data_IF_684153244859
#
_entry.id   IF_684153244859
#
_cell.length_a   1.000
_cell.length_b   1.000
_cell.length_c   1.000
_cell.angle_alpha   90.00
_cell.angle_beta   90.00
_cell.angle_gamma   90.00
#
_symmetry.space_group_name_H-M   'P 1'
#
loop_
_entity.id
_entity.type
_entity.pdbx_description
1 polymer ?
#
# COMPACT_ATOMS: atom_id res chain seq x y z
N UNK A 1 -14.40 7.14 2.81
CA UNK A 1 -13.31 6.26 2.94
C UNK A 1 -11.70 6.67 3.28
N UNK A 2 -11.10 7.38 4.42
CA UNK A 2 -9.88 7.96 4.55
C UNK A 2 -8.98 7.44 4.50
N UNK A 3 -8.10 7.04 3.49
CA UNK A 3 -7.06 6.50 3.04
C UNK A 3 -5.40 7.11 4.02
N UNK A 4 -5.00 6.22 4.77
CA UNK A 4 -3.93 6.94 6.05
C UNK A 4 -2.74 6.04 5.85
N UNK A 5 -1.53 6.33 5.56
CA UNK A 5 -0.41 5.28 6.02
C UNK A 5 -0.56 4.91 7.34
N UNK A 6 -0.55 4.04 7.63
CA UNK A 6 -0.06 2.95 9.04
C UNK A 6 1.08 2.58 9.38
N UNK A 7 2.15 1.95 8.37
CA UNK A 7 3.37 1.70 8.70
C UNK A 7 3.98 2.22 6.73
N UNK A 8 5.70 1.82 7.50
CA UNK A 8 6.76 1.45 5.87
C UNK A 8 7.30 0.92 6.72
N UNK A 9 8.49 0.14 5.56
CA UNK A 9 9.25 -0.85 5.57
C UNK A 9 10.40 -0.99 4.45
N UNK A 10 11.39 -0.83 4.78
CA UNK A 10 12.31 -0.69 4.09
C UNK A 10 13.36 -1.94 3.84
N UNK A 11 14.33 -2.24 2.93
CA UNK A 11 15.11 -3.62 2.96
C UNK A 11 16.31 -3.04 2.55
N UNK A 12 17.84 -3.37 2.26
CA UNK A 12 18.49 -2.86 1.34
C UNK A 12 18.73 -3.94 0.37
N UNK A 13 19.21 -3.56 -0.78
CA UNK A 13 19.62 -4.59 -1.95
C UNK A 13 17.99 -4.86 -2.55
N UNK A 14 18.33 -6.86 -2.80
CA UNK A 14 17.02 -6.89 -3.84
C UNK A 14 16.24 -7.97 -2.85
N UNK A 15 16.20 -7.46 -1.67
CA UNK A 15 14.77 -7.90 -1.34
C UNK A 15 13.59 -7.92 -1.64
N UNK A 16 12.73 -8.85 -2.32
CA UNK A 16 11.21 -9.05 -2.51
C UNK A 16 10.62 -8.34 -1.72
N UNK A 17 9.32 -7.59 -1.68
CA UNK A 17 8.14 -7.05 -0.96
C UNK A 17 7.71 -7.94 0.00
N UNK A 18 7.50 -9.09 -0.57
CA UNK A 18 6.43 -9.83 0.45
C UNK A 18 7.56 -10.54 1.25
N UNK A 19 8.79 -10.77 0.67
CA UNK A 19 9.89 -11.09 1.88
C UNK A 19 10.15 -10.12 3.39
N UNK A 20 10.27 -9.09 2.56
CA UNK A 20 10.67 -8.15 3.62
C UNK A 20 9.15 -7.95 4.74
N UNK A 21 8.03 -7.74 4.07
CA UNK A 21 6.43 -8.38 4.74
C UNK A 21 6.66 -9.17 5.72
N UNK A 22 7.15 -10.86 5.01
CA UNK A 22 7.35 -11.72 5.98
C UNK A 22 8.67 -12.25 7.26
N UNK A 23 9.78 -11.11 6.85
CA UNK A 23 10.62 -10.85 7.79
C UNK A 23 10.01 -9.79 8.93
N UNK A 24 8.91 -8.94 8.91
CA UNK A 24 8.20 -7.60 9.48
C UNK A 24 7.29 -8.70 10.57
N UNK A 25 7.53 -8.88 11.63
CA UNK A 25 6.82 -9.10 12.99
C UNK A 25 5.54 -8.21 13.69
N UNK A 26 5.26 -7.94 12.07
CA UNK A 26 3.96 -7.06 12.36
C UNK A 26 2.67 -7.90 12.51
N UNK A 27 2.49 -8.02 13.30
CA UNK A 27 0.70 -9.09 13.93
C UNK A 27 -0.24 -8.13 13.36
N UNK A 28 -0.76 -8.22 12.45
CA UNK A 28 -1.95 -7.64 12.07
C UNK A 28 -3.54 -8.41 12.91
N UNK A 29 -4.21 -7.55 13.32
CA UNK A 29 -5.76 -7.99 14.13
C UNK A 29 -6.27 -9.28 12.71
N UNK A 30 -6.66 -10.27 13.22
CA UNK A 30 -7.35 -11.35 12.15
C UNK A 30 -8.51 -10.79 11.61
N UNK A 31 -9.21 -9.77 12.31
CA UNK A 31 -10.19 -9.62 11.73
C UNK A 31 -10.35 -8.37 10.81
N UNK A 32 -8.95 -7.61 10.13
CA UNK A 32 -8.93 -6.54 9.44
C UNK A 32 -8.59 -7.72 8.24
N UNK A 33 -9.74 -7.34 7.12
CA UNK A 33 -9.19 -7.47 5.53
C UNK A 33 -8.25 -6.95 4.76
N UNK A 34 -7.55 -7.79 4.23
CA UNK A 34 -6.15 -7.02 3.71
C UNK A 34 -6.30 -7.07 2.39
N UNK A 35 -6.14 -6.15 1.45
CA UNK A 35 -6.22 -6.14 0.25
C UNK A 35 -4.84 -6.07 -0.35
N UNK A 36 -4.25 -7.32 -0.68
CA UNK A 36 -2.40 -7.43 -0.89
C UNK A 36 -2.95 -7.27 -2.80
N UNK A 37 -1.48 -6.62 -3.25
CA UNK A 37 -1.40 -7.26 -4.73
C UNK A 37 -0.62 -8.37 -5.27
N UNK A 38 -0.63 -8.53 -6.33
CA UNK A 38 -0.47 -10.49 -7.18
C UNK A 38 1.16 -10.30 -6.31
N UNK A 39 2.27 -9.52 -6.43
CA UNK A 39 3.63 -9.53 -5.37
C UNK A 39 3.17 -10.69 -4.29
N UNK A 40 2.00 -10.63 -3.40
CA UNK A 40 1.97 -10.66 -1.99
C UNK A 40 1.22 -12.15 -1.91
N UNK A 41 1.33 -12.39 -3.62
CA UNK A 41 0.79 -14.02 -3.49
C UNK A 41 1.29 -15.25 -2.78
N UNK A 42 -0.12 -15.55 -1.81
CA UNK A 42 0.67 -16.67 -0.65
C UNK A 42 0.33 -16.31 0.39
N UNK A 43 0.27 -14.67 0.86
CA UNK A 43 -0.02 -14.02 2.08
C UNK A 43 -1.34 -14.42 2.77
N UNK A 44 -2.02 -15.06 2.18
CA UNK A 44 -2.79 -15.93 2.44
C UNK A 44 -2.46 -16.64 3.83
N UNK A 45 -1.58 -17.27 3.93
CA UNK A 45 -1.00 -18.47 4.94
C UNK A 45 -0.43 -17.50 5.91
N UNK A 46 -0.57 -16.64 5.89
CA UNK A 46 0.28 -15.63 7.22
C UNK A 46 -0.80 -14.99 7.71
N UNK A 47 -1.77 -14.73 6.91
CA UNK A 47 -3.15 -13.81 7.33
C UNK A 47 -4.39 -14.25 6.52
N UNK A 48 -5.26 -14.78 6.90
CA UNK A 48 -6.16 -15.54 6.13
C UNK A 48 -7.06 -14.46 5.48
N UNK A 49 -7.79 -14.01 6.22
CA UNK A 49 -8.88 -12.92 5.57
C UNK A 49 -8.19 -12.06 5.14
N UNK A 50 -7.14 -12.31 3.60
CA UNK A 50 -6.45 -11.40 3.15
C UNK A 50 -7.06 -11.77 1.43
N UNK A 51 -7.29 -10.53 0.57
CA UNK A 51 -7.69 -10.68 -0.74
C UNK A 51 -6.69 -9.99 -1.66
N UNK A 52 -6.74 -11.18 -2.29
CA UNK A 52 -5.30 -10.78 -3.44
C UNK A 52 -6.12 -10.90 -5.28
N UNK A 53 -5.83 -10.35 -5.99
CA UNK A 53 -6.84 -10.46 -7.14
C UNK A 53 -6.16 -11.35 -8.25
N UNK A 54 -7.06 -12.09 -8.98
CA UNK A 54 -6.89 -13.19 -9.36
C UNK A 54 -5.80 -13.11 -10.91
N UNK A 55 -4.65 -14.11 -10.66
CA UNK A 55 -3.70 -13.76 -11.21
C UNK A 55 -3.93 -15.05 -13.15
N UNK A 56 -4.19 -14.28 -13.96
CA UNK A 56 -4.13 -14.44 -15.36
C UNK A 56 -2.92 -15.86 -15.17
N UNK A 57 -2.92 -16.62 -16.06
CA UNK A 57 -1.75 -17.44 -16.69
C UNK A 57 -2.34 -17.82 -18.22
N UNK A 58 -1.13 -17.85 -18.76
CA UNK A 58 -1.37 -18.86 -20.36
C UNK A 58 -1.73 -19.58 -20.68
N UNK A 59 -2.07 -20.87 -19.61
CA UNK A 59 -3.00 -21.65 -19.92
C UNK A 59 -5.03 -21.14 -19.31
N UNK A 60 -4.59 -20.44 -18.25
CA UNK A 60 -5.76 -20.29 -17.21
C UNK A 60 -6.03 -18.91 -17.83
N UNK A 61 -6.93 -18.47 -18.68
CA UNK A 61 -7.28 -17.10 -18.78
C UNK A 61 -8.67 -16.34 -17.87
N UNK A 62 -8.90 -15.46 -17.54
CA UNK A 62 -9.35 -14.98 -16.14
C UNK A 62 -11.09 -14.87 -16.51
N UNK A 63 -12.13 -15.75 -15.95
CA UNK A 63 -13.31 -15.61 -16.33
C UNK A 63 -14.10 -14.39 -16.35
N UNK A 64 -15.21 -14.11 -16.87
CA UNK A 64 -15.47 -12.84 -16.67
C UNK A 64 -16.21 -12.30 -15.03
N UNK A 65 -16.38 -13.19 -13.88
CA UNK A 65 -16.58 -12.85 -12.78
C UNK A 65 -15.11 -12.74 -12.18
N UNK A 66 -14.17 -13.45 -12.57
CA UNK A 66 -12.79 -12.94 -11.98
C UNK A 66 -12.61 -11.74 -12.36
N UNK A 67 -12.62 -11.13 -13.55
CA UNK A 67 -12.43 -10.00 -13.77
C UNK A 67 -13.36 -8.65 -13.18
N UNK A 68 -14.24 -9.36 -13.07
CA UNK A 68 -15.38 -8.23 -12.17
C UNK A 68 -14.81 -7.95 -10.49
N UNK A 69 -14.46 -9.00 -10.18
CA UNK A 69 -14.04 -9.43 -8.69
C UNK A 69 -12.62 -8.19 -8.85
N UNK A 70 -11.59 -8.47 -9.95
CA UNK A 70 -10.76 -7.79 -9.98
C UNK A 70 -11.04 -6.09 -10.44
N UNK A 71 -11.66 -6.19 -10.83
CA UNK A 71 -12.46 -4.56 -11.32
C UNK A 71 -12.75 -3.73 -9.86
N UNK A 72 -13.28 -4.47 -9.53
CA UNK A 72 -13.69 -3.73 -7.72
C UNK A 72 -12.81 -3.70 -6.92
N UNK A 73 -11.61 -4.53 -6.96
CA UNK A 73 -10.46 -4.53 -5.87
C UNK A 73 -9.61 -3.67 -6.58
N UNK A 74 -9.66 -3.29 -8.06
CA UNK A 74 -8.45 -2.01 -8.35
C UNK A 74 -9.10 -0.90 -8.63
N UNK A 75 -10.55 -0.67 -8.35
CA UNK A 75 -11.53 0.84 -8.01
C UNK A 75 -11.05 0.94 -6.54
N UNK A 76 -11.04 0.13 -5.18
CA UNK A 76 -10.63 0.22 -3.75
C UNK A 76 -9.02 0.87 -4.13
N UNK A 77 -8.26 0.21 -4.90
CA UNK A 77 -7.03 0.39 -5.43
C UNK A 77 -6.27 2.38 -5.74
N UNK A 78 -7.26 2.86 -6.30
CA UNK A 78 -7.29 4.48 -6.33
C UNK A 78 -6.97 5.04 -5.34
N UNK A 79 -7.39 4.53 -4.06
CA UNK A 79 -7.14 5.58 -2.36
C UNK A 79 -5.72 5.19 -2.04
N UNK A 80 -5.21 4.12 -2.87
CA UNK A 80 -3.57 3.82 -2.91
C UNK A 80 -2.89 4.87 -3.79
N UNK A 81 -3.19 4.65 -4.67
CA UNK A 81 -2.97 5.61 -5.88
C UNK A 81 -2.36 7.03 -5.73
N UNK A 82 -3.62 7.51 -4.93
CA UNK A 82 -3.67 8.99 -4.62
C UNK A 82 -2.70 9.23 -3.64
N UNK A 83 -2.32 8.69 -2.62
CA UNK A 83 -1.65 8.44 -1.45
C UNK A 83 0.01 8.60 -1.89
N UNK A 84 -0.25 7.51 -3.06
CA UNK A 84 1.59 7.31 -3.69
C UNK A 84 1.80 8.77 -4.63
N UNK A 85 0.74 9.22 -4.89
CA UNK A 85 0.94 10.67 -5.78
C UNK A 85 1.28 11.79 -4.61
N UNK A 86 0.42 11.61 -3.16
CA UNK A 86 0.43 12.90 -2.43
C UNK A 86 2.09 12.55 -2.00
N UNK A 87 3.13 11.38 -1.59
CA UNK A 87 4.29 11.15 -1.43
C UNK A 87 5.15 11.32 -2.70
N UNK A 88 5.07 11.28 -3.59
CA UNK A 88 5.68 11.80 -5.02
C UNK A 88 5.82 13.50 -4.86
N UNK A 89 4.83 13.70 -4.42
CA UNK A 89 4.86 15.36 -4.55
C UNK A 89 6.66 15.89 -4.44
N UNK A 90 7.18 14.97 -3.25
CA UNK A 90 8.03 15.73 -2.73
C UNK A 90 9.33 15.23 -3.84
N UNK A 91 10.14 15.68 -4.14
CA UNK A 91 11.31 15.35 -5.02
C UNK A 91 12.34 14.52 -4.13
N UNK A 92 12.29 14.38 -2.92
CA UNK A 92 12.77 13.31 -2.73
C UNK A 92 12.58 11.54 -2.45
N UNK A 93 10.84 12.00 -2.87
CA UNK A 93 10.25 10.54 -3.03
C UNK A 93 10.19 10.11 -4.71
N UNK A 94 10.03 10.81 -5.41
CA UNK A 94 9.83 10.72 -7.53
C UNK A 94 11.04 11.26 -7.83
N UNK A 95 12.11 11.72 -7.51
CA UNK A 95 13.47 11.38 -7.80
C UNK A 95 14.40 10.56 -7.43
N UNK A 96 15.58 10.27 -7.98
CA UNK A 96 16.91 9.49 -7.38
C UNK A 96 17.18 9.94 -6.31
N UNK A 97 17.10 9.24 -4.58
CA UNK A 97 17.44 9.81 -3.73
C UNK A 97 18.89 10.06 -3.64
N UNK A 98 19.29 11.42 -2.62
CA UNK A 98 20.77 11.78 -3.08
C UNK A 98 21.07 11.81 -1.66
N UNK A 99 21.03 11.64 -0.83
CA UNK A 99 20.97 11.59 0.53
C UNK A 99 21.56 10.43 1.24
N UNK A 100 21.96 10.70 2.59
CA UNK A 100 22.69 9.30 3.21
C UNK A 100 21.35 8.49 3.84
N UNK A 101 21.69 7.16 3.64
CA UNK A 101 20.82 6.06 3.78
C UNK A 101 20.79 5.76 5.49
N UNK A 102 21.25 6.03 6.02
CA UNK A 102 20.96 6.35 7.29
C UNK A 102 19.98 7.15 7.70
N UNK A 103 19.77 8.34 6.78
CA UNK A 103 18.40 9.35 6.85
C UNK A 103 17.18 8.82 6.05
N UNK A 104 17.38 7.81 5.44
CA UNK A 104 16.27 7.21 4.25
C UNK A 104 14.81 7.03 5.22
N UNK A 105 14.99 6.42 6.04
CA UNK A 105 13.68 5.99 7.01
C UNK A 105 12.99 6.82 7.57
N UNK A 106 13.88 7.67 8.19
CA UNK A 106 13.67 9.33 8.59
C UNK A 106 13.22 10.23 7.79
N UNK A 107 13.40 10.31 6.42
CA UNK A 107 12.76 11.05 5.41
C UNK A 107 11.84 10.73 5.23
N UNK A 108 11.33 9.13 4.98
CA UNK A 108 10.21 8.82 4.58
C UNK A 108 8.82 8.83 5.83
N UNK A 109 9.40 8.74 7.29
CA UNK A 109 8.36 9.17 8.27
C UNK A 109 7.86 10.25 8.32
N UNK A 110 9.22 11.28 8.10
CA UNK A 110 8.20 12.60 8.07
C UNK A 110 7.42 13.19 6.88
N UNK A 111 7.86 12.22 5.77
CA UNK A 111 6.87 12.37 4.51
C UNK A 111 5.30 12.13 4.72
N UNK A 112 5.49 10.52 5.43
CA UNK A 112 4.08 10.12 5.60
C UNK A 112 3.52 10.79 6.94
N UNK A 113 4.32 11.16 7.82
CA UNK A 113 3.68 12.02 8.51
C UNK A 113 2.81 13.48 8.22
N UNK A 114 3.45 14.15 7.39
CA UNK A 114 3.13 15.48 6.44
C UNK A 114 1.51 14.77 5.53
N UNK A 115 2.02 14.06 4.73
CA UNK A 115 0.79 13.35 3.86
C UNK A 115 -0.33 13.45 5.24
N UNK A 116 -0.46 12.22 6.04
CA UNK A 116 -1.12 11.40 6.83
C UNK A 116 -2.20 12.58 7.58
N UNK A 117 -1.02 13.98 7.65
CA UNK A 117 -2.11 15.78 8.47
C UNK A 117 -2.78 16.32 7.54
N UNK A 118 -2.31 15.74 6.43
CA UNK A 118 -2.81 16.53 5.27
C UNK A 118 -3.81 16.35 4.40
N UNK A 119 -4.26 14.63 4.77
CA UNK A 119 -5.53 14.15 4.36
C UNK A 119 -6.54 14.22 5.41
N UNK A 120 -5.89 14.02 6.65
CA UNK A 120 -7.05 14.39 8.20
C UNK A 120 -7.39 15.84 8.17
N UNK A 121 -6.63 16.65 7.71
CA UNK A 121 -6.88 18.30 7.90
C UNK A 121 -8.20 18.41 6.59
N UNK A 122 -8.00 17.74 5.64
CA UNK A 122 -8.90 17.60 4.31
C UNK A 122 -10.46 17.04 4.33
N UNK A 123 -9.92 16.02 5.03
CA UNK A 123 -11.70 15.37 5.07
C UNK A 123 -12.40 16.07 6.36
N UNK A 124 -11.79 16.52 7.64
CA UNK A 124 -12.29 17.15 8.96
C UNK A 124 -13.04 18.66 8.07
N UNK A 125 -12.57 19.63 6.93
CA UNK A 125 -12.87 20.54 6.38
C UNK A 125 -14.50 19.74 5.86
N UNK A 126 -14.06 18.96 4.91
CA UNK A 126 -15.39 18.27 4.39
C UNK A 126 -16.29 17.86 5.04
N UNK A 127 -16.46 17.40 6.77
CA UNK A 127 -17.16 17.14 7.23
C UNK A 127 -18.31 17.98 7.93
N UNK A 128 -17.46 19.28 8.08
CA UNK A 128 -18.21 20.39 8.50
C UNK A 128 -18.84 21.05 7.46
N UNK A 129 -19.01 20.72 6.31
CA UNK A 129 -19.44 21.44 5.17
C UNK A 129 -20.76 20.52 4.59
N UNK A 130 -20.95 19.17 5.44
CA UNK A 130 -22.33 18.60 5.19
C UNK A 130 -23.21 18.51 6.47
#
# INVERSE_FOLDING_TARGET
MIGLIKGISFAVGTVHDFQMFKNQSVEMAKDITILADLGFLGIQKIHENSIIPHKKSKFKPLTEQQKDENKKQASKRVIIEHINRDCKIFRICSSKYRGKHKNYDKNWRVITTIVNLKRTTRNLKMTEFN
#
